data_IF_410844372208
#
_entry.id   IF_410844372208
#
_cell.length_a   1.000
_cell.length_b   1.000
_cell.length_c   1.000
_cell.angle_alpha   90.00
_cell.angle_beta   90.00
_cell.angle_gamma   90.00
#
_symmetry.space_group_name_H-M   'P 1'
#
loop_
_entity.id
_entity.type
_entity.pdbx_description
1 polymer ?
#
# COMPACT_ATOMS: atom_id res chain seq x y z
N UNK A 1 -9.79 3.20 10.41
CA UNK A 1 -9.04 4.32 9.75
C UNK A 1 -8.06 4.20 8.94
N UNK A 2 -7.77 4.48 7.65
CA UNK A 2 -6.30 4.31 7.04
C UNK A 2 -5.78 5.71 7.05
N UNK A 3 -4.75 5.68 7.46
CA UNK A 3 -3.86 7.08 7.48
C UNK A 3 -2.47 7.13 6.48
N UNK A 4 -2.36 8.11 5.63
CA UNK A 4 -1.84 7.91 4.15
C UNK A 4 -0.38 8.79 4.87
N UNK A 5 0.65 8.59 5.02
CA UNK A 5 2.07 9.19 4.85
C UNK A 5 2.72 8.78 3.66
N UNK A 6 2.46 9.21 2.57
CA UNK A 6 3.23 9.68 1.53
C UNK A 6 4.66 9.40 1.30
N UNK A 7 5.47 8.16 0.99
CA UNK A 7 7.32 8.01 1.54
C UNK A 7 7.15 7.69 0.38
N UNK A 8 7.62 8.13 -1.12
CA UNK A 8 7.90 7.67 -2.40
C UNK A 8 9.21 7.66 -1.99
N UNK A 9 9.62 6.00 -2.26
CA UNK A 9 11.25 5.26 -3.30
C UNK A 9 10.91 4.83 -4.14
N UNK A 10 11.79 5.80 -5.43
CA UNK A 10 12.03 5.74 -6.67
C UNK A 10 12.69 4.74 -6.64
N UNK A 11 13.26 3.35 -6.75
CA UNK A 11 14.11 2.91 -7.15
C UNK A 11 14.46 2.86 -9.02
N UNK A 12 15.38 3.40 -9.60
CA UNK A 12 15.35 3.48 -11.11
C UNK A 12 16.35 2.29 -10.96
N UNK A 13 15.99 1.44 -12.20
CA UNK A 13 16.42 0.63 -12.92
C UNK A 13 17.61 1.18 -13.85
N UNK A 14 18.53 1.52 -13.79
CA UNK A 14 19.34 1.43 -14.59
C UNK A 14 20.01 0.18 -15.51
N UNK A 15 19.27 -0.01 -16.60
CA UNK A 15 20.21 -0.83 -17.87
C UNK A 15 19.29 -0.31 -18.81
N UNK A 16 19.59 0.08 -19.87
CA UNK A 16 20.08 -0.29 -21.49
C UNK A 16 18.78 -0.91 -22.39
N UNK A 17 18.68 -0.66 -23.40
CA UNK A 17 17.94 -0.65 -24.04
C UNK A 17 16.17 -1.40 -24.31
N UNK A 18 15.19 -0.62 -24.67
CA UNK A 18 14.75 -0.94 -25.95
C UNK A 18 13.31 -1.50 -24.99
N UNK A 19 13.12 -0.92 -24.05
CA UNK A 19 11.56 -2.16 -22.88
C UNK A 19 10.44 -1.05 -22.44
N UNK A 20 9.40 -0.64 -22.43
CA UNK A 20 8.26 -0.06 -21.82
C UNK A 20 8.53 0.15 -20.37
N UNK A 21 8.41 1.53 -20.07
CA UNK A 21 8.92 2.20 -18.60
C UNK A 21 7.69 1.62 -17.79
N UNK A 22 7.61 0.76 -17.16
CA UNK A 22 7.06 -0.06 -15.77
C UNK A 22 7.68 0.76 -14.79
N UNK A 23 7.24 2.20 -14.30
CA UNK A 23 7.84 2.69 -13.11
C UNK A 23 6.50 1.66 -11.97
N UNK A 24 7.33 1.22 -11.02
CA UNK A 24 7.03 0.50 -10.07
C UNK A 24 7.03 1.49 -8.60
N UNK A 25 6.54 1.78 -7.92
CA UNK A 25 6.37 2.61 -6.83
C UNK A 25 5.55 2.38 -6.05
N UNK A 26 6.43 2.21 -4.39
CA UNK A 26 5.94 1.49 -3.40
C UNK A 26 5.97 2.96 -2.72
N UNK A 27 4.53 2.49 -1.20
CA UNK A 27 4.05 3.81 -0.61
C UNK A 27 4.39 2.81 0.70
N UNK A 28 4.19 3.71 1.76
CA UNK A 28 4.21 3.50 3.08
C UNK A 28 2.87 3.87 3.44
N UNK A 29 1.99 3.13 4.42
CA UNK A 29 0.64 2.75 4.77
C UNK A 29 0.52 2.79 6.02
N UNK A 30 -0.86 3.66 6.52
CA UNK A 30 -0.62 3.27 7.86
C UNK A 30 -1.91 2.44 8.01
N UNK A 31 -2.09 1.33 8.43
CA UNK A 31 -3.48 0.76 9.35
C UNK A 31 -4.07 0.76 10.61
N UNK A 32 -4.99 1.46 10.81
CA UNK A 32 -5.33 1.32 12.46
C UNK A 32 -6.42 0.31 12.55
N UNK A 33 -5.69 -0.34 13.68
CA UNK A 33 -6.89 -1.73 13.86
C UNK A 33 -7.95 -1.13 14.98
N UNK A 34 -9.05 -2.16 14.94
CA UNK A 34 -10.05 -2.03 16.35
C UNK A 34 -9.54 -1.93 17.54
N UNK A 35 -8.41 -2.34 17.55
CA UNK A 35 -7.55 -1.95 18.86
C UNK A 35 -6.70 -0.85 19.41
N UNK A 36 -6.56 0.44 18.41
CA UNK A 36 -6.03 1.48 18.31
C UNK A 36 -4.54 1.66 17.90
N UNK A 37 -4.06 0.21 17.82
CA UNK A 37 -2.97 -0.06 17.11
C UNK A 37 -2.48 0.39 15.75
N UNK A 38 -1.51 0.73 15.66
CA UNK A 38 -1.27 1.15 14.04
C UNK A 38 0.01 0.40 13.84
N UNK A 39 -0.15 0.39 12.36
CA UNK A 39 1.32 -0.87 11.86
C UNK A 39 1.03 0.14 10.23
N UNK A 40 2.48 0.58 10.26
CA UNK A 40 2.82 0.90 8.77
C UNK A 40 3.12 -0.23 7.56
N UNK A 41 3.01 -0.80 6.60
CA UNK A 41 3.29 -1.39 5.50
C UNK A 41 3.34 -0.57 4.38
N UNK A 42 4.15 -1.27 3.35
CA UNK A 42 4.99 -1.19 1.96
C UNK A 42 4.07 -1.58 0.86
N UNK A 43 2.96 -0.82 0.81
CA UNK A 43 2.42 -1.41 -0.68
C UNK A 43 2.47 -0.52 -2.00
N UNK A 44 2.41 -2.03 -2.95
CA UNK A 44 2.65 -1.36 -4.23
C UNK A 44 1.58 -0.61 -4.97
N UNK A 45 2.19 0.47 -5.95
CA UNK A 45 1.56 1.47 -6.56
C UNK A 45 0.17 0.69 -7.10
N UNK A 46 -0.31 -0.04 -7.63
CA UNK A 46 -1.19 -0.98 -8.15
C UNK A 46 -2.87 -1.54 -7.18
N UNK A 47 -1.56 -1.82 -5.92
CA UNK A 47 -2.71 -2.23 -4.64
C UNK A 47 -2.76 -0.81 -4.16
N UNK A 48 -2.44 -0.01 -3.56
CA UNK A 48 -2.72 1.32 -3.03
C UNK A 48 -3.59 2.12 -3.80
N UNK A 49 -3.70 2.38 -5.34
CA UNK A 49 -5.07 2.63 -5.83
C UNK A 49 -6.21 2.35 -5.56
N UNK A 50 -6.01 1.01 -4.83
CA UNK A 50 -7.64 0.61 -4.60
C UNK A 50 -8.10 0.52 -3.15
N UNK A 51 -7.01 1.57 -2.53
CA UNK A 51 -7.41 1.74 -1.21
C UNK A 51 -8.03 3.16 -0.95
N UNK A 52 -9.34 3.61 -0.52
CA UNK A 52 -9.93 4.98 -0.73
C UNK A 52 -9.22 5.12 1.44
N UNK A 53 -8.96 6.28 1.19
CA UNK A 53 -8.47 6.98 2.58
C UNK A 53 -9.61 6.70 3.41
N UNK A 54 -9.81 6.37 4.53
CA UNK A 54 -10.76 6.10 5.27
C UNK A 54 -11.89 4.45 5.44
N UNK A 55 -11.55 4.04 4.83
CA UNK A 55 -11.73 2.55 4.17
C UNK A 55 -11.86 1.77 5.32
N UNK A 56 -12.72 1.07 6.11
CA UNK A 56 -12.35 0.23 6.66
C UNK A 56 -12.42 -1.08 6.33
N UNK A 57 -11.99 -2.00 6.10
CA UNK A 57 -11.56 -3.59 5.93
C UNK A 57 -10.76 -4.60 6.55
N UNK A 58 -10.61 -6.18 5.88
CA UNK A 58 -10.00 -6.54 6.21
C UNK A 58 -8.73 -6.81 5.54
N UNK A 59 -7.12 -6.63 6.63
CA UNK A 59 -6.03 -6.31 6.12
C UNK A 59 -5.42 -7.76 6.19
N UNK A 60 -4.87 -8.69 5.38
CA UNK A 60 -3.94 -9.40 5.51
C UNK A 60 -2.38 -9.50 5.69
N UNK A 61 -1.55 -9.51 6.18
CA UNK A 61 -0.46 -9.44 6.67
C UNK A 61 0.64 -10.94 7.19
N UNK A 62 2.00 -10.84 6.83
CA UNK A 62 2.65 -11.62 6.79
C UNK A 62 3.82 -10.99 7.21
N UNK A 63 3.92 -11.33 8.77
CA UNK A 63 5.11 -10.76 9.83
C UNK A 63 5.04 -9.06 9.61
N UNK A 64 5.31 -8.39 8.71
CA UNK A 64 5.85 -6.89 8.62
C UNK A 64 5.63 -6.57 6.78
N UNK A 65 5.07 -7.39 6.18
CA UNK A 65 4.73 -7.53 4.77
C UNK A 65 3.17 -7.61 4.28
N UNK A 66 2.87 -6.24 4.08
CA UNK A 66 1.62 -6.18 3.02
C UNK A 66 0.95 -7.63 2.34
N UNK A 67 -0.11 -8.36 2.25
CA UNK A 67 -0.23 -9.61 1.58
C UNK A 67 -1.67 -8.90 0.45
N UNK A 68 -2.91 -8.50 1.26
CA UNK A 68 -3.79 -7.83 0.78
C UNK A 68 -4.86 -7.04 1.26
N UNK A 69 -5.95 -5.90 1.16
CA UNK A 69 -6.72 -5.11 1.80
C UNK A 69 -8.09 -5.46 0.80
N UNK A 70 -8.82 -5.65 2.08
CA UNK A 70 -10.44 -6.01 1.14
C UNK A 70 -11.41 -5.02 1.63
N UNK A 71 -11.87 -4.22 1.14
CA UNK A 71 -12.83 -2.76 1.60
C UNK A 71 -13.98 -3.46 2.04
N UNK A 72 -14.03 -3.51 3.09
CA UNK A 72 -15.82 -3.44 3.45
C UNK A 72 -16.93 -2.78 2.61
N UNK A 73 -18.01 -3.54 1.86
CA UNK A 73 -18.50 -2.64 0.89
C UNK A 73 -19.63 -1.79 1.85
N UNK A 74 -19.88 -0.73 1.20
CA UNK A 74 -20.76 0.88 1.75
C UNK A 74 -21.79 0.14 1.01
N UNK A 75 -22.77 0.15 2.26
CA UNK A 75 -24.20 -0.38 2.36
C UNK A 75 -24.88 1.31 1.74
#
# INVERSE_FOLDING_TARGET
>A
MVANRTNISRHPHSMNDNIHHSTSTTYDVTFEFITGQRMEFRVPSNQYGYMIEGDEGLLQFQGHLFVSFEPTPKV
#
